data_IF_722457145439
#
_entry.id   IF_722457145439
#
_cell.length_a   1.000
_cell.length_b   1.000
_cell.length_c   1.000
_cell.angle_alpha   90.00
_cell.angle_beta   90.00
_cell.angle_gamma   90.00
#
_symmetry.space_group_name_H-M   'P 1'
#
loop_
_entity.id
_entity.type
_entity.pdbx_description
1 polymer ?
#
# COMPACT_ATOMS: atom_id res chain seq x y z
N UNK A 1 -19.03 19.22 -56.46
CA UNK A 1 -19.13 18.12 -55.93
C UNK A 1 -19.10 17.52 -54.90
N UNK A 2 -20.18 17.13 -53.83
CA UNK A 2 -19.90 16.80 -52.29
C UNK A 2 -19.10 15.49 -52.17
N UNK A 3 -18.00 15.60 -50.92
CA UNK A 3 -17.40 14.52 -51.21
C UNK A 3 -18.77 12.97 -50.50
N UNK A 4 -18.50 12.05 -51.16
CA UNK A 4 -19.27 10.98 -50.29
C UNK A 4 -19.11 10.88 -48.85
N UNK A 5 -20.05 10.88 -47.92
CA UNK A 5 -19.87 10.62 -46.60
C UNK A 5 -19.21 9.37 -46.22
N UNK A 6 -18.58 9.23 -45.65
CA UNK A 6 -17.18 8.01 -44.77
C UNK A 6 -18.34 7.44 -44.20
N UNK A 7 -18.21 5.51 -44.77
CA UNK A 7 -19.46 4.86 -44.14
C UNK A 7 -19.47 4.85 -42.65
N UNK A 8 -20.49 5.18 -42.08
CA UNK A 8 -20.79 5.21 -40.54
C UNK A 8 -20.46 3.74 -40.03
N UNK A 9 -19.16 3.44 -39.20
CA UNK A 9 -19.17 2.07 -38.90
C UNK A 9 -20.31 1.85 -37.82
N UNK A 10 -21.22 0.55 -37.91
CA UNK A 10 -22.20 0.35 -37.09
C UNK A 10 -21.56 0.23 -35.52
N UNK A 11 -21.88 1.20 -34.76
CA UNK A 11 -22.03 1.22 -33.13
C UNK A 11 -22.51 0.00 -32.56
N UNK A 12 -21.10 -0.69 -32.24
CA UNK A 12 -21.51 -2.18 -31.95
C UNK A 12 -22.39 -2.50 -30.19
N UNK A 13 -23.57 -2.58 -30.26
CA UNK A 13 -24.38 -2.80 -28.83
C UNK A 13 -23.45 -3.93 -28.30
N UNK A 14 -22.95 -3.35 -26.70
CA UNK A 14 -22.33 -3.23 -25.79
C UNK A 14 -22.97 -3.68 -24.47
N UNK A 15 -23.43 -4.89 -24.05
CA UNK A 15 -23.46 -5.24 -22.93
C UNK A 15 -22.71 -5.03 -21.59
N UNK A 16 -23.03 -3.56 -20.86
CA UNK A 16 -21.99 -4.10 -19.43
C UNK A 16 -22.56 -4.76 -18.82
N UNK A 17 -21.46 -5.36 -18.47
CA UNK A 17 -21.71 -6.21 -16.80
C UNK A 17 -21.51 -5.28 -15.59
N UNK A 18 -22.79 -6.17 -14.45
CA UNK A 18 -22.12 -5.63 -12.65
C UNK A 18 -21.06 -6.26 -12.29
N UNK A 19 -20.18 -5.58 -11.38
CA UNK A 19 -18.71 -5.70 -11.12
C UNK A 19 -19.25 -6.86 -10.25
N UNK A 20 -19.94 -8.19 -9.72
CA UNK A 20 -20.19 -9.23 -9.34
C UNK A 20 -20.04 -10.07 -10.38
N UNK A 21 -19.77 -9.61 -11.76
CA UNK A 21 -19.49 -10.60 -12.96
C UNK A 21 -18.26 -10.65 -13.33
N UNK A 22 -17.67 -9.59 -13.03
CA UNK A 22 -16.11 -9.15 -13.26
C UNK A 22 -14.92 -10.55 -13.19
N UNK A 23 -14.82 -11.13 -12.05
CA UNK A 23 -14.42 -12.20 -11.40
C UNK A 23 -14.62 -13.57 -13.03
N UNK A 24 -15.40 -13.37 -13.69
CA UNK A 24 -15.22 -14.00 -14.85
C UNK A 24 -14.95 -14.05 -16.42
N UNK A 25 -14.83 -12.57 -16.10
CA UNK A 25 -13.91 -11.53 -17.10
C UNK A 25 -12.46 -12.31 -17.71
N UNK A 26 -12.26 -12.48 -19.00
CA UNK A 26 -10.86 -13.20 -19.33
C UNK A 26 -9.84 -11.34 -18.72
N UNK A 27 -10.17 -10.63 -18.60
CA UNK A 27 -9.39 -9.60 -18.36
C UNK A 27 -9.19 -9.29 -16.81
N UNK A 28 -10.03 -9.51 -15.86
CA UNK A 28 -10.15 -9.02 -14.75
C UNK A 28 -9.14 -9.51 -13.99
N UNK A 29 -8.80 -10.49 -13.60
CA UNK A 29 -7.93 -11.07 -13.05
C UNK A 29 -6.16 -11.74 -13.75
N UNK A 30 -6.04 -10.44 -14.73
CA UNK A 30 -4.85 -10.88 -15.96
C UNK A 30 -4.36 -9.64 -16.04
N UNK A 31 -2.91 -10.26 -16.61
CA UNK A 31 -2.16 -8.67 -16.75
C UNK A 31 -2.92 -8.42 -18.25
N UNK A 32 -3.60 -7.65 -18.95
CA UNK A 32 -3.75 -6.93 -19.69
C UNK A 32 -2.59 -6.09 -20.77
N UNK A 33 -2.43 -6.88 -22.08
CA UNK A 33 -1.64 -6.03 -22.76
C UNK A 33 -1.62 -5.30 -23.07
N UNK A 34 -1.27 -4.52 -23.23
CA UNK A 34 -1.85 -2.79 -24.17
C UNK A 34 -0.93 -2.02 -25.42
N UNK A 35 -1.22 -1.40 -25.83
CA UNK A 35 -0.11 -0.08 -26.17
C UNK A 35 0.04 0.90 -25.08
N UNK A 36 0.61 1.88 -24.86
CA UNK A 36 0.42 3.33 -24.28
C UNK A 36 -0.58 3.80 -24.74
N UNK A 37 -1.03 3.74 -26.50
CA UNK A 37 -2.10 4.60 -27.00
C UNK A 37 -3.16 3.92 -26.59
N UNK A 38 -3.09 2.47 -26.89
CA UNK A 38 -4.64 1.93 -26.17
C UNK A 38 -5.06 2.29 -24.67
N UNK A 39 -4.13 2.46 -24.08
CA UNK A 39 -4.48 2.67 -21.96
C UNK A 39 -5.01 4.66 -22.52
N UNK A 40 -4.72 5.29 -23.60
CA UNK A 40 -4.97 6.67 -23.69
C UNK A 40 -6.81 6.71 -24.65
N UNK A 41 -6.04 5.87 -26.09
CA UNK A 41 -7.43 6.07 -27.05
C UNK A 41 -8.17 4.82 -27.16
N UNK A 42 -7.60 3.81 -26.60
CA UNK A 42 -8.24 2.60 -26.96
C UNK A 42 -9.67 2.21 -25.29
N UNK A 43 -9.17 2.40 -24.65
CA UNK A 43 -9.98 2.56 -22.81
C UNK A 43 -10.91 3.11 -22.85
N UNK A 44 -11.92 2.76 -22.11
CA UNK A 44 -12.69 4.20 -22.04
C UNK A 44 -13.58 3.84 -20.33
N UNK A 45 -13.94 4.84 -19.59
CA UNK A 45 -14.81 4.74 -18.52
C UNK A 45 -16.55 4.18 -18.83
N UNK A 46 -16.84 3.64 -17.85
CA UNK A 46 -18.44 3.28 -18.40
C UNK A 46 -19.21 4.13 -17.39
N UNK A 47 -20.27 4.53 -18.08
CA UNK A 47 -20.66 5.90 -17.18
C UNK A 47 -22.18 5.39 -16.21
N UNK A 48 -21.80 4.55 -15.89
CA UNK A 48 -22.84 3.91 -14.81
C UNK A 48 -21.85 3.34 -13.83
N UNK A 49 -20.45 3.30 -13.83
CA UNK A 49 -19.44 2.47 -13.09
C UNK A 49 -18.84 3.61 -12.46
N UNK A 50 -18.19 4.62 -13.36
CA UNK A 50 -16.97 5.29 -13.58
C UNK A 50 -16.37 6.16 -12.25
N UNK A 51 -17.14 5.86 -10.75
CA UNK A 51 -16.26 6.24 -9.46
C UNK A 51 -16.68 5.09 -8.58
N UNK A 52 -17.23 3.82 -8.77
CA UNK A 52 -16.53 2.54 -8.05
C UNK A 52 -15.20 2.62 -7.80
N UNK A 53 -14.89 3.37 -6.80
CA UNK A 53 -13.34 2.93 -6.63
C UNK A 53 -12.91 1.26 -5.77
N UNK A 54 -11.99 0.95 -6.49
CA UNK A 54 -11.66 -0.81 -6.44
C UNK A 54 -10.79 -0.67 -5.22
N UNK A 55 -11.73 -0.86 -4.19
CA UNK A 55 -11.21 -1.10 -2.43
C UNK A 55 -10.38 -2.11 -2.83
N UNK A 56 -8.97 -1.88 -3.13
CA UNK A 56 -7.93 -2.85 -2.63
C UNK A 56 -7.45 -2.84 -1.22
N UNK A 57 -7.36 -3.53 -0.50
CA UNK A 57 -7.05 -3.04 1.11
C UNK A 57 -6.02 -2.57 1.41
N UNK A 58 -5.24 -2.04 0.26
CA UNK A 58 -3.74 -1.21 0.90
C UNK A 58 -4.61 0.10 0.63
N UNK A 59 -4.22 1.42 1.47
CA UNK A 59 -4.98 2.24 1.02
C UNK A 59 -4.02 3.27 0.28
N UNK A 60 -3.88 3.03 -0.92
CA UNK A 60 -3.14 3.81 -2.21
C UNK A 60 -4.28 4.10 -2.88
N UNK A 61 -4.08 5.01 -4.17
CA UNK A 61 -5.08 5.41 -5.11
C UNK A 61 -6.28 4.43 -5.37
N UNK A 62 -7.35 4.70 -5.68
CA UNK A 62 -8.33 4.19 -6.27
C UNK A 62 -8.16 3.63 -7.49
N UNK A 63 -7.94 2.08 -8.01
CA UNK A 63 -7.66 2.03 -9.11
C UNK A 63 -8.85 1.71 -9.91
N UNK A 64 -8.09 2.79 -11.24
CA UNK A 64 -9.18 2.81 -12.43
C UNK A 64 -9.73 1.95 -13.00
N UNK A 65 -11.00 1.43 -12.66
CA UNK A 65 -11.31 0.17 -14.03
C UNK A 65 -12.02 1.23 -15.19
N UNK A 66 -11.32 0.54 -16.38
CA UNK A 66 -11.75 0.87 -17.56
C UNK A 66 -11.96 -0.08 -18.42
N UNK A 67 -12.49 0.21 -19.33
CA UNK A 67 -12.86 -1.27 -20.27
C UNK A 67 -12.23 -1.01 -21.51
N UNK A 68 -12.25 -2.27 -22.64
CA UNK A 68 -11.93 -2.31 -23.86
C UNK A 68 -12.77 -3.18 -24.33
N UNK A 69 -13.82 -2.41 -25.03
CA UNK A 69 -15.31 -3.22 -25.19
C UNK A 69 -15.87 -2.94 -24.63
N UNK A 70 -16.64 -3.79 -24.08
CA UNK A 70 -16.97 -4.41 -22.47
C UNK A 70 -16.15 -5.27 -21.55
N UNK A 71 -15.32 -5.18 -21.81
CA UNK A 71 -14.00 -6.46 -20.77
C UNK A 71 -13.76 -5.38 -20.04
N UNK A 72 -13.72 -6.07 -18.41
CA UNK A 72 -13.43 -4.63 -17.52
C UNK A 72 -11.30 -4.89 -17.26
N UNK A 73 -11.02 -3.91 -17.22
CA UNK A 73 -9.59 -3.93 -17.05
C UNK A 73 -9.14 -3.03 -15.75
N UNK A 74 -8.32 -3.91 -15.08
CA UNK A 74 -7.69 -3.24 -14.20
C UNK A 74 -6.24 -3.41 -13.90
N UNK A 75 -5.68 -4.36 -14.28
CA UNK A 75 -4.18 -4.42 -14.41
C UNK A 75 -4.11 -4.84 -15.75
N UNK A 76 -2.73 -3.47 -16.03
CA UNK A 76 -2.06 -3.07 -17.31
C UNK A 76 -0.55 -3.82 -17.31
N UNK A 77 -0.46 -4.28 -18.66
CA UNK A 77 1.04 -4.94 -18.40
C UNK A 77 1.49 -4.22 -19.90
N UNK A 78 2.61 -3.33 -20.17
CA UNK A 78 3.41 -2.37 -21.34
C UNK A 78 4.24 -3.14 -21.10
N UNK A 79 4.92 -3.36 -22.75
CA UNK A 79 6.25 -3.29 -22.67
C UNK A 79 7.06 -1.81 -23.86
N UNK A 80 8.03 -0.96 -22.86
CA UNK A 80 8.76 0.19 -24.04
C UNK A 80 10.06 0.47 -23.14
N UNK A 81 10.72 1.29 -24.13
CA UNK A 81 11.57 2.13 -23.53
C UNK A 81 11.42 3.83 -22.81
N UNK A 82 12.25 3.87 -21.76
CA UNK A 82 12.17 4.85 -20.35
C UNK A 82 12.77 5.86 -21.73
N UNK A 83 11.98 6.97 -21.52
CA UNK A 83 12.02 8.43 -22.80
C UNK A 83 12.07 9.27 -21.86
N UNK A 84 11.63 9.43 -20.79
CA UNK A 84 12.34 10.53 -19.56
C UNK A 84 12.35 9.97 -17.96
N UNK A 85 12.81 10.59 -16.82
CA UNK A 85 12.87 10.18 -15.84
C UNK A 85 12.86 11.46 -14.81
N UNK A 86 12.21 11.62 -14.19
CA UNK A 86 11.73 12.66 -13.38
C UNK A 86 11.87 12.85 -12.15
N UNK A 87 13.21 12.73 -11.59
CA UNK A 87 13.84 12.78 -10.09
C UNK A 87 13.60 13.74 -9.38
N UNK A 88 12.26 15.19 -10.02
CA UNK A 88 12.22 16.35 -9.03
C UNK A 88 11.31 16.06 -7.47
N UNK A 89 10.56 14.88 -8.25
CA UNK A 89 10.06 14.42 -6.36
C UNK A 89 10.29 13.57 -5.83
N UNK A 90 10.69 14.44 -4.51
CA UNK A 90 11.09 13.72 -3.50
C UNK A 90 9.98 12.42 -2.96
N UNK A 91 8.63 12.07 -3.25
CA UNK A 91 8.14 11.05 -2.77
C UNK A 91 6.99 10.13 -4.03
N UNK A 92 7.63 10.51 -5.18
CA UNK A 92 7.26 9.03 -6.29
C UNK A 92 8.86 8.57 -7.17
N UNK A 93 8.68 8.17 -7.51
CA UNK A 93 9.62 7.47 -9.00
C UNK A 93 8.65 7.58 -9.78
N UNK A 94 8.66 8.90 -10.98
CA UNK A 94 7.87 9.29 -12.49
C UNK A 94 8.84 8.89 -13.42
N UNK A 95 8.61 8.10 -14.48
CA UNK A 95 8.78 8.23 -15.65
C UNK A 95 8.16 7.91 -17.41
N UNK A 96 8.77 7.77 -18.05
CA UNK A 96 7.72 8.37 -19.33
C UNK A 96 8.11 6.88 -19.73
N UNK A 97 7.40 6.01 -20.83
CA UNK A 97 7.48 4.78 -21.71
C UNK A 97 6.71 5.01 -23.06
N UNK A 98 7.51 4.76 -23.87
CA UNK A 98 7.39 4.92 -25.32
C UNK A 98 7.19 3.65 -25.81
N UNK A 99 6.24 2.93 -26.23
CA UNK A 99 6.60 1.40 -26.73
C UNK A 99 6.38 1.77 -28.63
N UNK A 100 6.32 2.87 -29.51
CA UNK A 100 5.94 3.74 -30.19
C UNK A 100 4.63 3.20 -31.52
N UNK A 101 3.67 2.92 -30.47
CA UNK A 101 2.27 2.93 -30.68
C UNK A 101 1.74 4.58 -31.31
N UNK A 102 2.55 5.05 -31.14
CA UNK A 102 1.91 6.76 -31.28
C UNK A 102 1.44 7.57 -30.22
N UNK A 103 1.68 7.43 -28.86
CA UNK A 103 1.51 7.80 -27.63
C UNK A 103 2.43 7.43 -26.85
N UNK A 104 2.93 8.02 -25.40
CA UNK A 104 3.62 7.33 -24.07
C UNK A 104 2.77 7.36 -22.92
N UNK A 105 3.38 6.92 -22.19
CA UNK A 105 2.67 6.88 -20.79
C UNK A 105 3.53 7.45 -19.52
N UNK A 106 3.19 8.08 -18.99
CA UNK A 106 3.89 8.15 -17.47
C UNK A 106 3.53 6.78 -16.25
N UNK A 107 4.45 6.14 -15.53
CA UNK A 107 4.77 5.42 -14.99
C UNK A 107 4.79 6.22 -13.52
N UNK A 108 4.20 5.67 -12.23
CA UNK A 108 4.40 5.75 -10.95
C UNK A 108 4.22 4.97 -10.21
N UNK A 109 5.37 5.24 -9.07
CA UNK A 109 5.29 4.49 -7.80
C UNK A 109 5.68 5.68 -6.85
N UNK A 110 5.38 4.84 -5.69
CA UNK A 110 5.04 5.95 -4.42
C UNK A 110 6.27 5.49 -3.50
N UNK A 111 7.15 6.30 -3.69
CA UNK A 111 8.34 6.45 -2.58
C UNK A 111 7.77 6.19 -0.92
N UNK A 112 8.76 4.57 -0.09
CA UNK A 112 8.42 4.41 0.85
C UNK A 112 8.83 5.70 1.90
N UNK A 113 7.95 5.99 2.87
CA UNK A 113 7.93 6.92 3.21
C UNK A 113 8.96 6.59 4.82
N UNK A 114 10.45 7.40 4.88
CA UNK A 114 11.22 7.25 6.07
C UNK A 114 10.51 7.76 7.25
N UNK A 115 10.19 7.07 8.37
CA UNK A 115 9.78 7.36 9.33
C UNK A 115 11.35 7.93 10.32
N UNK A 116 10.96 9.44 10.14
CA UNK A 116 11.69 10.15 10.57
C UNK A 116 11.93 10.35 11.93
N UNK A 117 12.88 9.29 12.24
CA UNK A 117 13.37 9.05 14.09
C UNK A 117 13.01 10.56 14.65
N UNK A 118 12.62 10.44 15.65
CA UNK A 118 12.24 11.99 16.21
C UNK A 118 13.34 11.79 17.31
N UNK A 119 14.33 12.43 17.02
CA UNK A 119 15.55 12.98 17.66
C UNK A 119 15.45 13.84 19.17
N UNK A 120 14.85 13.36 19.67
CA UNK A 120 15.13 14.01 21.23
C UNK A 120 16.17 14.76 21.14
N UNK A 121 15.21 16.29 21.37
CA UNK A 121 16.10 17.07 21.32
C UNK A 121 15.87 17.84 23.05
N UNK A 122 16.68 17.12 24.01
CA UNK A 122 15.96 18.06 25.43
C UNK A 122 17.84 17.71 25.96
N UNK A 123 18.30 18.73 26.80
CA UNK A 123 19.37 19.67 27.01
C UNK A 123 20.44 18.68 27.81
N UNK A 124 21.63 18.94 27.05
CA UNK A 124 22.36 18.54 28.34
C UNK A 124 22.84 19.60 29.66
N UNK A 125 23.15 19.60 30.81
CA UNK A 125 24.19 20.08 31.20
C UNK A 125 25.88 19.48 31.70
N UNK A 126 26.42 20.27 31.58
CA UNK A 126 27.96 19.17 31.96
C UNK A 126 28.33 18.99 33.33
N UNK A 127 28.70 18.02 33.01
CA UNK A 127 29.95 17.78 34.84
C UNK A 127 30.39 16.17 34.39
N UNK A 128 31.98 15.67 34.90
CA UNK A 128 32.74 14.70 35.12
C UNK A 128 32.53 14.55 36.53
N UNK A 129 32.79 13.64 37.02
CA UNK A 129 33.69 11.91 36.81
C UNK A 129 33.03 10.79 37.81
N UNK A 130 33.00 9.50 37.78
CA UNK A 130 34.39 9.09 37.56
C UNK A 130 34.82 7.55 37.03
N UNK A 131 35.51 6.46 36.68
CA UNK A 131 35.14 5.38 35.76
C UNK A 131 35.18 4.15 37.30
N UNK A 132 34.20 3.49 36.70
CA UNK A 132 34.27 1.66 36.95
C UNK A 132 32.72 1.33 36.30
N UNK A 133 32.59 -0.26 36.29
CA UNK A 133 33.67 -1.31 35.38
C UNK A 133 32.25 -2.57 35.19
N UNK A 134 33.22 -3.17 34.14
CA UNK A 134 32.41 -4.30 33.99
C UNK A 134 30.62 -4.92 33.66
N UNK A 135 30.48 -5.91 32.82
CA UNK A 135 29.34 -6.44 31.99
C UNK A 135 28.68 -5.95 31.70
N UNK A 136 27.58 -5.44 31.22
CA UNK A 136 26.93 -6.50 30.39
C UNK A 136 26.16 -7.64 30.43
N UNK A 137 24.74 -7.61 30.35
CA UNK A 137 24.26 -8.43 29.87
C UNK A 137 22.26 -7.53 28.84
N UNK A 138 22.60 -8.12 27.80
CA UNK A 138 21.80 -7.03 26.88
C UNK A 138 20.75 -8.39 26.49
N UNK A 139 19.84 -8.46 27.50
CA UNK A 139 19.24 -9.08 27.53
C UNK A 139 17.77 -8.96 26.59
N UNK A 140 16.81 -9.61 26.15
CA UNK A 140 16.28 -9.44 24.35
C UNK A 140 14.54 -9.10 24.80
N UNK A 141 14.37 -8.13 23.81
CA UNK A 141 12.96 -8.05 23.98
C UNK A 141 12.55 -8.29 22.85
N UNK A 142 12.08 -9.62 22.65
CA UNK A 142 11.17 -10.65 21.59
C UNK A 142 10.01 -9.99 21.74
N UNK A 143 9.66 -8.74 20.97
CA UNK A 143 8.28 -8.86 20.68
C UNK A 143 7.62 -10.00 19.27
N UNK A 144 8.12 -10.76 19.05
CA UNK A 144 7.29 -11.92 18.07
C UNK A 144 5.28 -11.29 17.93
N UNK A 145 5.44 -11.12 16.68
CA UNK A 145 3.86 -10.81 16.77
C UNK A 145 3.31 -10.79 15.06
N UNK A 146 2.83 -11.71 14.34
CA UNK A 146 2.16 -12.06 13.11
C UNK A 146 2.48 -11.72 12.13
N UNK A 147 4.22 -11.71 11.83
CA UNK A 147 4.93 -11.68 10.53
C UNK A 147 4.98 -12.69 9.30
N UNK A 148 4.61 -14.02 9.10
CA UNK A 148 4.94 -14.77 8.43
C UNK A 148 3.93 -14.49 6.94
N UNK A 149 3.10 -13.51 6.93
CA UNK A 149 2.71 -13.06 5.05
C UNK A 149 3.93 -11.67 5.22
N UNK A 150 4.24 -10.89 5.65
CA UNK A 150 4.77 -9.35 5.41
C UNK A 150 6.56 -10.24 4.47
N UNK A 151 6.91 -10.89 5.48
CA UNK A 151 8.37 -11.30 4.50
C UNK A 151 8.71 -11.94 3.24
N UNK A 152 7.39 -12.06 2.63
CA UNK A 152 7.42 -11.85 1.06
C UNK A 152 7.34 -10.70 0.32
N UNK A 153 6.50 -9.81 0.59
CA UNK A 153 5.86 -8.74 0.16
C UNK A 153 7.21 -7.35 0.15
N UNK A 154 7.93 -7.54 1.34
CA UNK A 154 8.54 -6.51 1.22
C UNK A 154 10.15 -7.10 0.64
N UNK A 155 10.31 -8.47 0.60
CA UNK A 155 11.45 -8.42 -0.38
C UNK A 155 10.76 -8.24 -1.90
N UNK A 156 9.70 -8.02 -2.19
CA UNK A 156 9.06 -7.73 -3.67
C UNK A 156 9.04 -6.51 -3.68
N UNK A 157 8.91 -5.43 -2.97
CA UNK A 157 8.87 -4.46 -3.04
C UNK A 157 10.70 -3.67 -2.71
N UNK A 158 11.45 -4.35 -1.99
CA UNK A 158 13.04 -4.02 -2.36
C UNK A 158 13.50 -4.01 -3.35
N UNK A 159 13.11 -5.49 -4.07
CA UNK A 159 13.63 -5.84 -5.33
C UNK A 159 13.12 -4.72 -6.34
N UNK A 160 12.33 -4.64 -6.54
CA UNK A 160 11.37 -3.34 -7.34
C UNK A 160 11.62 -1.92 -6.88
N UNK A 161 12.28 -1.40 -5.74
CA UNK A 161 12.95 -0.17 -5.32
C UNK A 161 14.46 -0.12 -5.68
N UNK A 162 15.58 -1.38 -6.09
CA UNK A 162 16.42 -1.71 -6.72
C UNK A 162 16.39 -1.71 -8.16
N UNK A 163 15.69 -2.13 -8.26
CA UNK A 163 15.47 -1.83 -9.76
C UNK A 163 15.28 -0.34 -10.34
N UNK A 164 14.36 0.73 -9.86
CA UNK A 164 14.10 1.75 -10.27
C UNK A 164 15.50 2.60 -9.80
N UNK A 165 16.17 2.56 -8.82
CA UNK A 165 17.42 3.38 -8.60
C UNK A 165 18.46 2.82 -9.24
N UNK A 166 18.32 2.23 -10.53
CA UNK A 166 19.23 1.38 -11.74
C UNK A 166 18.73 2.06 -12.49
N UNK A 167 17.63 2.80 -12.62
CA UNK A 167 16.93 2.96 -14.26
C UNK A 167 17.57 3.84 -14.71
N UNK A 168 17.69 3.85 -15.83
CA UNK A 168 18.00 4.50 -17.19
C UNK A 168 17.26 4.84 -18.09
N UNK A 169 17.12 6.40 -18.81
CA UNK A 169 16.70 7.15 -20.28
C UNK A 169 17.62 5.52 -21.16
N UNK A 170 16.70 5.24 -22.10
CA UNK A 170 17.11 4.15 -23.11
C UNK A 170 16.61 2.79 -22.51
N UNK A 171 16.32 2.49 -21.25
CA UNK A 171 16.53 0.95 -20.89
C UNK A 171 14.74 0.95 -21.47
N UNK A 172 15.01 -0.38 -22.19
CA UNK A 172 13.76 -1.48 -22.32
C UNK A 172 13.52 -2.02 -20.98
N UNK A 173 11.88 -1.73 -20.92
CA UNK A 173 11.26 -2.51 -19.81
C UNK A 173 10.00 -3.20 -20.09
N UNK A 174 9.65 -4.01 -19.14
CA UNK A 174 7.94 -4.59 -18.88
C UNK A 174 7.46 -3.95 -17.79
N UNK A 175 6.96 -3.00 -17.87
CA UNK A 175 6.02 -2.36 -16.71
C UNK A 175 4.37 -3.20 -16.61
N UNK A 176 4.31 -3.19 -15.31
CA UNK A 176 2.98 -3.77 -15.02
C UNK A 176 2.44 -3.10 -13.74
N UNK A 177 1.30 -3.07 -13.84
CA UNK A 177 0.50 -1.79 -12.83
C UNK A 177 -1.23 -1.74 -12.95
N UNK A 178 -1.59 -1.06 -12.04
CA UNK A 178 -3.27 -0.33 -11.62
C UNK A 178 -2.85 0.67 -13.15
N UNK A 179 -4.29 0.99 -13.42
CA UNK A 179 -4.45 2.73 -14.16
C UNK A 179 -5.00 2.92 -13.31
N UNK A 180 -4.64 4.33 -13.80
CA UNK A 180 -4.95 6.14 -12.43
C UNK A 180 -4.55 7.80 -13.53
N UNK A 181 -5.38 8.24 -12.85
CA UNK A 181 -5.26 9.67 -13.57
C UNK A 181 -4.95 10.80 -12.96
N UNK A 182 -4.17 11.76 -13.34
CA UNK A 182 -3.32 12.89 -12.98
C UNK A 182 -3.80 13.95 -14.04
N UNK A 183 -4.55 14.74 -13.32
CA UNK A 183 -4.88 16.43 -14.36
C UNK A 183 -5.30 15.38 -15.52
N UNK A 184 -6.43 14.72 -15.55
CA UNK A 184 -6.94 14.33 -16.67
C UNK A 184 -6.47 13.26 -17.80
N UNK A 185 -4.49 13.24 -17.69
CA UNK A 185 -3.99 12.31 -18.29
C UNK A 185 -3.78 11.36 -17.16
N UNK A 186 -4.07 10.13 -18.23
CA UNK A 186 -4.12 8.75 -17.58
C UNK A 186 -2.19 8.33 -17.31
N UNK A 187 -2.14 7.17 -16.29
CA UNK A 187 -0.49 7.05 -15.70
C UNK A 187 -0.82 6.22 -15.28
N UNK A 188 -0.10 5.02 -15.25
CA UNK A 188 -0.09 3.36 -15.14
C UNK A 188 0.90 3.65 -13.39
N UNK A 189 0.00 3.61 -12.49
CA UNK A 189 0.36 2.89 -10.87
C UNK A 189 1.15 1.51 -10.78
N UNK A 190 2.41 1.76 -10.97
CA UNK A 190 3.42 0.86 -10.99
C UNK A 190 3.27 -0.35 -10.09
N UNK A 191 3.43 -1.62 -10.09
CA UNK A 191 3.49 -2.82 -9.25
C UNK A 191 4.49 -3.70 -9.25
N UNK A 192 5.14 -4.44 -10.77
CA UNK A 192 6.02 -4.74 -11.04
C UNK A 192 6.96 -4.47 -12.20
N UNK A 193 8.30 -4.17 -12.19
CA UNK A 193 9.72 -3.83 -13.57
C UNK A 193 9.81 -5.14 -13.13
N UNK A 194 10.29 -5.28 -15.18
CA UNK A 194 11.26 -6.16 -15.05
C UNK A 194 11.98 -5.72 -16.37
N UNK A 195 13.31 -5.28 -16.37
CA UNK A 195 14.03 -5.58 -17.25
C UNK A 195 14.04 -5.98 -18.94
N UNK A 196 14.46 -5.54 -19.68
CA UNK A 196 14.38 -6.13 -20.92
C UNK A 196 15.76 -5.97 -21.69
N UNK A 197 16.55 -7.04 -21.74
CA UNK A 197 17.65 -6.76 -22.24
C UNK A 197 17.97 -7.10 -23.92
N UNK A 198 17.29 -7.69 -24.12
CA UNK A 198 17.37 -8.21 -25.64
C UNK A 198 15.86 -8.24 -26.41
N UNK A 199 15.84 -8.07 -27.64
CA UNK A 199 15.02 -7.76 -29.09
C UNK A 199 14.20 -8.95 -28.98
N UNK A 200 14.61 -10.29 -28.43
CA UNK A 200 13.66 -11.59 -28.54
C UNK A 200 13.24 -11.48 -27.52
N UNK A 201 13.14 -11.23 -26.30
CA UNK A 201 12.33 -10.47 -25.44
C UNK A 201 11.46 -9.33 -25.87
N UNK A 202 11.63 -8.88 -26.10
CA UNK A 202 10.40 -7.53 -26.69
C UNK A 202 10.07 -7.72 -27.64
N UNK A 203 10.48 -8.34 -28.74
CA UNK A 203 9.52 -9.28 -30.35
C UNK A 203 8.49 -10.39 -29.07
N UNK A 204 9.14 -11.56 -28.07
CA UNK A 204 8.18 -12.60 -27.81
C UNK A 204 7.08 -11.54 -27.12
N UNK A 205 7.34 -10.18 -26.55
CA UNK A 205 6.79 -9.33 -25.30
C UNK A 205 5.35 -8.73 -26.81
N UNK A 206 5.84 -8.36 -27.88
CA UNK A 206 4.96 -7.93 -28.41
C UNK A 206 4.17 -8.88 -29.47
N UNK A 207 4.48 -10.13 -29.58
CA UNK A 207 3.95 -11.21 -30.33
C UNK A 207 2.36 -11.60 -29.19
N UNK A 208 3.03 -11.59 -27.50
CA UNK A 208 2.12 -12.12 -26.57
C UNK A 208 1.17 -10.60 -26.88
N UNK A 209 0.70 -9.78 -26.72
CA UNK A 209 -0.05 -8.82 -26.73
C UNK A 209 -0.51 -8.58 -27.88
N UNK A 210 -0.07 -9.19 -29.31
CA UNK A 210 -0.71 -9.25 -30.16
C UNK A 210 -1.67 -10.44 -30.37
N UNK A 211 -1.29 -11.78 -29.93
CA UNK A 211 -2.03 -12.84 -29.40
C UNK A 211 -3.14 -12.93 -28.71
N UNK A 212 -3.19 -11.93 -27.44
CA UNK A 212 -3.74 -11.43 -26.45
C UNK A 212 -5.34 -10.31 -27.01
N UNK A 213 -4.57 -9.76 -28.00
CA UNK A 213 -5.54 -8.60 -28.74
C UNK A 213 -6.56 -8.92 -29.57
N UNK A 214 -5.93 -10.35 -30.53
CA UNK A 214 -6.67 -11.47 -31.23
C UNK A 214 -7.51 -11.79 -30.61
N UNK A 215 -6.72 -12.66 -30.09
CA UNK A 215 -8.19 -13.90 -28.98
C UNK A 215 -8.93 -13.35 -28.30
N UNK A 216 -8.67 -12.45 -27.27
CA UNK A 216 -9.81 -11.55 -26.18
C UNK A 216 -10.36 -10.14 -26.45
N UNK A 217 -9.56 -9.24 -26.72
CA UNK A 217 -10.28 -8.05 -26.48
C UNK A 217 -11.02 -7.69 -28.02
N UNK A 218 -10.50 -8.18 -29.01
CA UNK A 218 -11.08 -7.94 -30.36
C UNK A 218 -12.32 -8.55 -30.54
N UNK A 219 -12.98 -8.81 -29.18
CA UNK A 219 -14.29 -9.65 -29.09
C UNK A 219 -14.90 -8.83 -28.46
N UNK A 220 -16.22 -8.83 -28.00
CA UNK A 220 -17.13 -8.36 -27.16
C UNK A 220 -17.11 -9.12 -26.41
N UNK A 221 -17.03 -9.24 -24.78
CA UNK A 221 -17.26 -10.20 -23.79
C UNK A 221 -18.77 -10.26 -24.03
N UNK A 222 -19.18 -11.82 -23.36
CA UNK A 222 -20.36 -12.20 -23.49
C UNK A 222 -20.74 -13.37 -22.52
N UNK A 223 -22.03 -12.77 -21.60
CA UNK A 223 -22.02 -13.99 -20.19
C UNK A 223 -23.26 -14.08 -20.38
N UNK A 224 -23.71 -15.79 -20.45
CA UNK A 224 -25.45 -16.48 -20.34
C UNK A 224 -25.65 -15.94 -19.26
N UNK A 225 -27.10 -15.24 -19.40
CA UNK A 225 -27.93 -15.32 -18.18
C UNK A 225 -27.98 -15.93 -16.73
N UNK A 226 -28.08 -17.36 -17.53
CA UNK A 226 -28.02 -18.44 -15.95
C UNK A 226 -26.80 -18.45 -15.51
N UNK A 227 -25.13 -17.94 -16.19
CA UNK A 227 -24.07 -17.75 -15.35
C UNK A 227 -24.20 -16.24 -14.41
N UNK A 228 -25.20 -15.36 -15.23
CA UNK A 228 -25.15 -14.10 -14.55
C UNK A 228 -26.24 -13.78 -13.42
N UNK A 229 -26.98 -14.93 -13.63
CA UNK A 229 -28.09 -14.97 -12.21
C UNK A 229 -27.42 -15.95 -11.11
N UNK A 230 -26.03 -17.18 -11.28
CA UNK A 230 -25.83 -18.04 -10.42
C UNK A 230 -24.45 -16.88 -9.75
N UNK A 231 -23.79 -15.58 -10.45
CA UNK A 231 -22.67 -14.71 -9.89
C UNK A 231 -23.79 -13.63 -8.63
N UNK A 232 -24.46 -13.61 -9.50
CA UNK A 232 -25.56 -12.48 -8.45
C UNK A 232 -25.48 -13.05 -7.06
N UNK A 233 -26.27 -14.37 -6.99
CA UNK A 233 -26.60 -15.04 -6.00
C UNK A 233 -25.38 -15.65 -5.14
N UNK A 234 -24.07 -15.91 -5.65
CA UNK A 234 -22.89 -15.76 -4.79
C UNK A 234 -22.24 -14.48 -3.83
N UNK A 235 -22.47 -13.04 -5.11
CA UNK A 235 -22.55 -12.31 -4.61
C UNK A 235 -23.23 -11.58 -3.36
N UNK A 236 -24.47 -12.16 -3.50
CA UNK A 236 -25.61 -12.06 -2.48
C UNK A 236 -25.06 -12.47 -1.31
N UNK A 237 -24.92 -14.12 -1.51
CA UNK A 237 -24.55 -14.97 -0.39
C UNK A 237 -22.84 -14.04 0.39
N UNK A 238 -21.94 -13.85 -0.42
CA UNK A 238 -20.63 -13.18 -0.04
C UNK A 238 -21.10 -11.79 0.88
N UNK A 239 -21.85 -11.50 0.52
CA UNK A 239 -22.67 -9.99 1.56
C UNK A 239 -22.40 -10.38 2.53
N UNK A 240 -23.70 -10.96 2.73
CA UNK A 240 -24.11 -11.53 4.14
C UNK A 240 -23.35 -12.16 4.99
N UNK A 241 -21.56 -12.91 4.51
CA UNK A 241 -21.20 -13.90 5.21
C UNK A 241 -20.03 -12.66 5.63
N UNK A 242 -19.79 -11.61 4.60
CA UNK A 242 -19.10 -10.24 5.53
C UNK A 242 -19.50 -9.30 5.83
N UNK A 243 -20.71 -8.94 6.19
CA UNK A 243 -21.59 -8.27 7.05
C UNK A 243 -21.56 -8.92 8.64
N UNK A 244 -21.77 -10.48 8.77
CA UNK A 244 -21.39 -11.02 9.77
C UNK A 244 -19.68 -11.48 10.14
N UNK A 245 -19.37 -11.36 9.73
CA UNK A 245 -17.77 -11.25 9.44
C UNK A 245 -17.44 -9.85 10.23
N UNK A 246 -17.71 -8.66 9.68
CA UNK A 246 -17.61 -7.77 9.72
C UNK A 246 -18.52 -7.22 11.62
N UNK A 247 -19.42 -8.06 11.62
CA UNK A 247 -20.30 -7.55 12.89
C UNK A 247 -19.51 -8.49 14.11
N UNK A 248 -19.12 -9.99 14.01
CA UNK A 248 -18.08 -10.31 14.35
C UNK A 248 -16.92 -9.80 14.82
N UNK A 249 -15.98 -9.62 13.94
CA UNK A 249 -14.76 -8.35 14.27
C UNK A 249 -15.34 -7.01 15.38
N UNK A 250 -16.05 -6.66 15.20
CA UNK A 250 -16.33 -5.71 15.89
C UNK A 250 -16.41 -5.95 17.21
N UNK A 251 -17.52 -6.64 17.33
CA UNK A 251 -17.65 -7.73 18.81
C UNK A 251 -16.43 -7.73 19.41
N UNK A 252 -15.52 -8.58 19.05
CA UNK A 252 -14.23 -9.19 19.56
C UNK A 252 -13.57 -7.43 19.88
N UNK A 253 -13.31 -6.96 19.19
CA UNK A 253 -12.66 -5.45 18.68
C UNK A 253 -13.33 -4.64 20.47
N UNK A 254 -14.81 -4.66 20.71
CA UNK A 254 -15.44 -4.28 22.14
C UNK A 254 -15.24 -4.87 23.14
N UNK A 255 -14.45 -6.13 23.04
CA UNK A 255 -14.26 -6.92 24.04
C UNK A 255 -13.12 -6.94 24.53
N UNK A 256 -12.12 -6.94 23.66
CA UNK A 256 -10.76 -6.51 23.85
C UNK A 256 -10.36 -5.06 24.11
N UNK A 257 -11.00 -4.11 24.31
CA UNK A 257 -10.74 -2.60 24.75
C UNK A 257 -11.42 -2.70 26.15
N UNK A 258 -12.80 -3.58 26.11
CA UNK A 258 -13.52 -3.75 27.52
C UNK A 258 -12.55 -4.13 28.41
N UNK A 259 -11.58 -5.23 28.06
CA UNK A 259 -10.82 -5.78 29.08
C UNK A 259 -9.35 -5.69 28.70
N UNK A 260 -8.65 -4.21 27.83
CA UNK A 260 -7.94 -3.41 28.49
C UNK A 260 -8.27 -2.32 29.17
N UNK A 261 -9.65 -1.43 28.84
CA UNK A 261 -9.43 -0.83 30.34
C UNK A 261 -10.00 -0.83 31.74
N UNK A 262 -9.74 -2.36 31.98
CA UNK A 262 -10.65 -3.47 32.82
C UNK A 262 -8.86 -3.61 33.68
N UNK A 263 -8.32 -3.55 32.46
CA UNK A 263 -6.54 -3.63 32.76
C UNK A 263 -5.42 -2.70 33.16
N UNK A 264 -6.16 -1.51 32.50
CA UNK A 264 -5.82 0.06 33.09
C UNK A 264 -6.10 0.50 34.09
N UNK A 265 -7.20 -0.27 34.49
CA UNK A 265 -7.66 0.52 35.93
C UNK A 265 -7.02 -0.78 37.22
N UNK A 266 -6.84 -1.62 36.83
CA UNK A 266 -6.35 -2.74 37.54
C UNK A 266 -4.73 -2.07 37.82
N UNK A 267 -4.26 -1.81 36.96
CA UNK A 267 -2.76 -1.53 36.79
C UNK A 267 -2.68 -0.24 37.55
N UNK A 268 -3.28 0.41 37.48
CA UNK A 268 -3.66 2.22 38.01
C UNK A 268 -4.26 1.77 39.73
N UNK A 269 -4.55 1.29 39.70
CA UNK A 269 -5.13 1.06 41.47
C UNK A 269 -3.38 0.51 41.81
N UNK A 270 -3.05 -0.72 41.16
CA UNK A 270 -1.57 -1.23 42.11
C UNK A 270 -1.17 0.08 41.76
N UNK A 271 -0.57 0.78 41.34
CA UNK A 271 0.60 1.90 41.08
C UNK A 271 0.06 2.73 41.92
N UNK A 272 -0.98 3.31 42.33
CA UNK A 272 -1.23 3.80 43.50
C UNK A 272 -1.18 3.39 45.07
N UNK A 273 -1.41 2.27 44.86
CA UNK A 273 -1.15 1.72 46.44
C UNK A 273 0.58 1.51 46.60
N UNK A 274 1.24 1.43 45.41
CA UNK A 274 2.87 1.35 45.62
C UNK A 274 3.18 2.56 46.03
N UNK A 275 2.56 4.28 45.13
CA UNK A 275 3.18 4.70 45.31
C UNK A 275 3.18 5.85 46.37
N UNK A 276 1.59 5.41 47.31
CA UNK A 276 1.33 5.45 48.30
C UNK A 276 2.32 4.86 49.35
N UNK A 277 2.97 3.86 49.16
CA UNK A 277 3.89 3.11 50.20
C UNK A 277 4.95 3.70 50.01
N UNK A 278 5.63 4.15 48.43
CA UNK A 278 7.07 4.88 48.39
C UNK A 278 6.60 6.22 49.05
N UNK A 279 5.60 7.31 49.05
CA UNK A 279 5.83 8.38 50.01
C UNK A 279 5.45 8.07 51.66
N UNK A 280 4.85 6.95 52.15
CA UNK A 280 5.27 7.04 53.65
C UNK A 280 6.90 6.91 53.63
N UNK A 281 7.27 5.86 53.29
CA UNK A 281 9.06 5.58 52.93
C UNK A 281 9.50 6.52 52.94
N UNK A 282 9.18 7.78 52.37
CA UNK A 282 10.13 9.22 51.58
C UNK A 282 9.92 9.99 53.37
N UNK A 283 8.84 9.99 53.84
CA UNK A 283 8.31 10.99 55.16
C UNK A 283 8.87 10.14 55.99
N UNK A 284 8.98 8.85 56.01
CA UNK A 284 9.81 8.26 57.22
C UNK A 284 11.11 8.60 57.42
N UNK A 285 12.15 8.40 56.09
CA UNK A 285 13.38 8.36 56.06
C UNK A 285 13.84 9.98 56.12
N UNK A 286 12.73 11.01 55.85
CA UNK A 286 12.93 12.49 55.95
C UNK A 286 13.06 12.79 57.46
N UNK A 287 12.02 12.23 58.21
CA UNK A 287 12.12 11.91 59.84
C UNK A 287 13.33 11.65 60.06
N UNK A 288 13.90 10.30 59.98
CA UNK A 288 14.96 9.77 60.26
C UNK A 288 15.85 10.59 60.00
N UNK A 289 16.03 11.09 58.71
CA UNK A 289 17.18 12.01 58.51
C UNK A 289 17.35 13.44 59.62
N UNK A 290 15.75 14.35 59.53
CA UNK A 290 15.64 14.93 60.73
C UNK A 290 16.21 14.93 62.09
N UNK A 291 15.85 13.48 62.65
CA UNK A 291 16.40 13.14 63.67
C UNK A 291 17.96 13.23 64.16
N UNK A 292 18.47 12.42 63.04
CA UNK A 292 19.91 12.10 62.39
C UNK A 292 20.43 13.68 62.36
N UNK A 293 20.45 14.58 61.97
CA UNK A 293 20.60 16.55 61.75
C UNK A 293 20.77 16.65 63.12
N UNK A 294 19.15 16.04 63.99
CA UNK A 294 18.67 17.12 65.22
C UNK A 294 19.83 16.50 66.21
N UNK A 295 20.06 15.23 66.16
CA UNK A 295 21.29 14.64 67.16
C UNK A 295 22.89 14.71 66.74
N UNK A 296 23.38 14.99 65.60
CA UNK A 296 23.97 15.65 64.59
C UNK A 296 24.42 16.92 66.09
N UNK A 297 23.44 18.21 65.30
CA UNK A 297 24.13 19.45 66.01
C UNK A 297 24.17 19.33 67.57
N UNK A 298 23.54 19.15 68.41
CA UNK A 298 23.58 18.57 69.69
C UNK A 298 25.00 17.97 70.42
N UNK A 299 25.73 17.01 69.47
CA UNK A 299 27.13 16.68 69.30
C UNK A 299 28.31 17.89 68.94
N UNK A 300 27.70 18.40 68.05
CA UNK A 300 28.59 19.39 67.77
C UNK A 300 28.46 20.67 68.85
N UNK A 301 27.67 20.91 69.21
CA UNK A 301 27.17 22.36 70.64
C UNK A 301 27.54 21.71 71.44
N UNK A 302 27.87 20.52 71.97
CA UNK A 302 28.89 19.46 73.13
C UNK A 302 30.10 19.47 73.10
N UNK A 303 30.61 19.67 71.74
CA UNK A 303 32.03 19.71 71.52
C UNK A 303 32.91 21.07 70.77
N UNK A 304 32.63 22.45 71.34
CA UNK A 304 32.97 23.52 71.56
C UNK A 304 32.71 24.31 72.62
#
# INVERSE_FOLDING_TARGET
MSRPDAPVKPKLDLTFYPAFCYTVSPTWSTWVKLTCRDVHDALRPHYHRGTEHSYTSSGLNPSLVLFYLNHPIQYVQLIGMVVAIEDHYENVFLFTLDDSSGATLDVVLRKPRLKKRKKALQHAPKTAVTKSSIQRDDNEDNSEGDDEEEDGETKDKSALLNILSSLNIGDSILAKGTLSTFRDTRQLSLLRITPITTTTQEIHHIDARTKFLANTLSRPWKLSESRQRKLRTAAESDKVEQGDRARKAMMRKQEQAAWENRQEDFLGRKYNEEEQKRARAADEAKQDGERVMRRRRAYQEQSA
#
